data_IF_455237810449
#
_entry.id   IF_455237810449
#
_cell.length_a   1.000
_cell.length_b   1.000
_cell.length_c   1.000
_cell.angle_alpha   90.00
_cell.angle_beta   90.00
_cell.angle_gamma   90.00
#
_symmetry.space_group_name_H-M   'P 1'
#
loop_
_entity.id
_entity.type
_entity.pdbx_description
1 polymer ?
#
# COMPACT_ATOMS: atom_id res chain seq x y z
N UNK A 1 -13.89 -3.18 5.70
CA UNK A 1 -13.51 -3.81 6.65
C UNK A 1 -12.04 -3.94 7.35
N UNK A 2 -11.51 -4.12 8.59
CA UNK A 2 -10.41 -4.75 8.72
C UNK A 2 -10.26 -5.45 9.41
N UNK A 3 -8.89 -6.70 9.36
CA UNK A 3 -8.42 -7.68 10.17
C UNK A 3 -7.46 -7.40 10.61
N UNK A 4 -6.64 -6.60 11.73
CA UNK A 4 -5.81 -6.56 12.57
C UNK A 4 -4.41 -8.04 12.48
N UNK A 5 -5.28 -9.53 12.87
CA UNK A 5 -4.19 -10.27 12.71
C UNK A 5 -3.68 -11.15 11.40
N UNK A 6 -4.72 -10.25 10.34
CA UNK A 6 -4.16 -10.30 9.12
C UNK A 6 -3.68 -9.40 8.14
N UNK A 7 -3.29 -8.51 9.05
CA UNK A 7 -3.14 -6.64 8.40
C UNK A 7 -3.52 -6.64 7.28
N UNK A 8 -4.74 -6.93 7.03
CA UNK A 8 -5.73 -6.63 5.53
C UNK A 8 -7.12 -6.62 6.09
N UNK A 9 -6.94 -5.30 4.93
CA UNK A 9 -8.37 -4.57 4.19
C UNK A 9 -9.08 -5.34 3.16
N UNK A 10 -10.24 -5.35 3.45
CA UNK A 10 -11.64 -5.97 2.34
C UNK A 10 -12.85 -4.90 2.35
N UNK A 11 -12.51 -4.10 1.66
CA UNK A 11 -14.41 -3.73 0.93
C UNK A 11 -14.74 -3.87 -0.14
N UNK A 12 -15.63 -4.84 0.01
CA UNK A 12 -16.58 -5.55 -0.86
C UNK A 12 -16.99 -4.71 -2.65
N UNK A 13 -16.17 -5.07 -3.26
CA UNK A 13 -16.06 -4.81 -4.51
C UNK A 13 -15.09 -3.31 -4.87
N UNK A 14 -15.14 -2.81 -3.74
CA UNK A 14 -14.09 -1.73 -4.36
C UNK A 14 -12.66 -1.55 -3.78
N UNK A 15 -12.15 -1.90 -2.76
CA UNK A 15 -10.55 -2.56 -2.25
C UNK A 15 -10.35 -3.69 -1.76
N UNK A 16 -9.15 -3.79 -2.11
CA UNK A 16 -8.49 -5.01 -1.10
C UNK A 16 -7.12 -4.67 -0.70
N UNK A 17 -6.28 -4.68 0.23
CA UNK A 17 -5.35 -4.44 0.92
C UNK A 17 -4.63 -5.17 1.78
N UNK A 18 -3.29 -5.45 1.62
CA UNK A 18 -2.58 -6.73 3.03
C UNK A 18 -1.30 -5.79 3.13
N UNK A 19 -0.46 -6.77 3.78
CA UNK A 19 0.71 -6.35 4.46
C UNK A 19 1.21 -7.79 5.11
N UNK A 20 1.80 -8.22 4.16
CA UNK A 20 2.60 -9.33 4.50
C UNK A 20 3.76 -9.67 4.97
N UNK A 21 4.82 -10.31 5.98
CA UNK A 21 6.10 -9.95 6.67
C UNK A 21 6.95 -11.18 5.77
N UNK A 22 7.93 -11.33 5.04
CA UNK A 22 8.72 -11.99 4.80
C UNK A 22 9.12 -13.10 5.63
N UNK A 23 9.40 -14.38 5.12
CA UNK A 23 9.92 -15.63 5.84
C UNK A 23 11.09 -15.58 6.78
N UNK A 24 11.96 -14.60 5.58
CA UNK A 24 13.25 -14.58 6.37
C UNK A 24 13.18 -13.24 7.22
N UNK A 25 12.55 -12.68 6.71
CA UNK A 25 12.85 -11.49 7.97
C UNK A 25 11.94 -11.98 9.17
N UNK A 26 11.00 -12.56 9.17
CA UNK A 26 10.63 -12.91 10.50
C UNK A 26 11.77 -14.06 11.27
N UNK A 27 12.43 -15.07 10.46
CA UNK A 27 13.47 -15.66 11.24
C UNK A 27 14.84 -15.03 11.72
N UNK A 28 14.89 -14.34 10.84
CA UNK A 28 16.28 -13.00 10.77
C UNK A 28 15.89 -12.26 11.96
N UNK A 29 14.82 -11.84 12.91
CA UNK A 29 14.50 -10.52 13.68
C UNK A 29 14.27 -9.65 12.81
N UNK A 30 14.24 -9.39 11.46
CA UNK A 30 13.97 -7.69 10.25
C UNK A 30 12.47 -7.71 11.34
N UNK A 31 12.57 -5.88 10.83
CA UNK A 31 11.18 -5.06 10.67
C UNK A 31 10.60 -5.47 9.45
N UNK A 32 9.27 -5.01 9.07
CA UNK A 32 8.97 -4.99 8.11
C UNK A 32 9.12 -3.63 7.28
N UNK A 33 9.56 -3.95 6.03
CA UNK A 33 10.04 -2.81 5.11
C UNK A 33 8.90 -2.37 4.45
N UNK A 34 7.97 -3.14 4.27
CA UNK A 34 6.52 -2.21 3.44
C UNK A 34 5.56 -1.44 4.33
N UNK A 35 5.04 -0.51 3.66
CA UNK A 35 3.88 0.43 4.56
C UNK A 35 3.12 0.28 2.96
N UNK A 36 1.73 0.56 3.78
CA UNK A 36 0.19 0.69 3.25
C UNK A 36 -0.09 2.46 3.87
N UNK A 37 -0.41 3.28 2.84
CA UNK A 37 -1.24 3.70 2.90
C UNK A 37 -2.51 3.86 1.88
N UNK A 38 -3.60 4.08 3.00
CA UNK A 38 -4.91 4.46 2.15
C UNK A 38 -5.94 5.41 2.96
N UNK A 39 -5.56 6.81 2.19
CA UNK A 39 -6.30 7.36 2.73
C UNK A 39 -7.86 8.01 1.75
N UNK A 40 -8.97 7.22 2.50
CA UNK A 40 -10.41 7.23 1.78
C UNK A 40 -10.67 8.74 1.52
N UNK A 41 -10.62 9.48 2.11
CA UNK A 41 -11.17 10.56 2.15
C UNK A 41 -10.70 12.13 0.97
N UNK A 42 -9.17 11.71 1.07
CA UNK A 42 -8.43 12.18 0.26
C UNK A 42 -8.19 11.86 -1.50
N UNK A 43 -8.64 10.48 -1.74
CA UNK A 43 -8.91 9.30 -2.53
C UNK A 43 -7.02 8.88 -2.47
N UNK A 44 -6.06 8.88 -1.56
CA UNK A 44 -4.73 8.48 -2.15
C UNK A 44 -4.56 7.39 -1.46
N UNK A 45 -3.56 6.57 -2.39
CA UNK A 45 -3.69 5.22 -2.08
C UNK A 45 -2.19 4.91 -2.51
N UNK A 46 -0.94 4.91 -1.27
CA UNK A 46 0.46 4.69 -1.61
C UNK A 46 1.21 3.23 -0.98
N UNK A 47 2.04 2.82 -2.04
CA UNK A 47 2.80 1.67 -1.03
C UNK A 47 4.17 2.34 -1.03
N UNK A 48 4.78 2.05 -0.27
CA UNK A 48 6.57 2.28 -0.53
C UNK A 48 6.62 0.80 0.78
N UNK A 49 8.14 0.43 0.05
CA UNK A 49 9.15 -0.73 0.41
C UNK A 49 10.21 0.19 0.64
N UNK A 50 10.90 -0.53 2.23
CA UNK A 50 12.39 0.14 2.75
C UNK A 50 13.15 -0.48 2.94
N UNK A 51 14.66 -0.48 2.59
CA UNK A 51 15.53 -1.38 3.24
C UNK A 51 15.17 -1.73 4.59
N UNK A 52 16.15 -3.49 4.80
CA UNK A 52 15.84 -3.60 5.70
C UNK A 52 16.85 -3.31 7.16
N UNK A 53 17.58 -2.39 6.88
CA UNK A 53 18.57 -1.45 7.54
C UNK A 53 17.69 -0.39 8.06
N UNK A 54 16.46 0.23 7.24
CA UNK A 54 15.94 0.76 8.56
C UNK A 54 14.27 0.91 7.52
N UNK A 55 13.72 -0.24 8.52
CA UNK A 55 12.78 -0.63 7.70
C UNK A 55 10.92 0.32 7.77
N UNK A 56 11.61 1.43 8.86
CA UNK A 56 10.65 2.32 9.09
C UNK A 56 10.76 3.58 8.32
N UNK A 57 11.71 3.77 7.06
CA UNK A 57 11.60 4.64 5.86
C UNK A 57 10.67 4.63 5.49
N UNK A 58 9.92 3.54 4.70
CA UNK A 58 8.58 3.58 4.34
C UNK A 58 7.31 4.21 5.22
N UNK A 59 7.50 3.77 6.47
CA UNK A 59 6.16 4.43 7.07
C UNK A 59 6.18 5.91 7.15
N UNK A 60 7.89 6.25 7.49
CA UNK A 60 8.18 7.52 7.99
C UNK A 60 7.90 8.49 6.80
N UNK A 61 7.76 7.96 5.89
CA UNK A 61 7.79 8.54 4.10
C UNK A 61 6.60 8.98 3.89
N UNK A 62 5.54 7.96 4.15
CA UNK A 62 3.91 7.85 4.20
C UNK A 62 2.83 8.52 5.52
N UNK A 63 3.70 8.46 6.86
CA UNK A 63 3.44 9.38 7.59
C UNK A 63 3.49 10.90 7.10
N UNK A 64 4.35 11.54 6.69
CA UNK A 64 4.58 12.64 6.25
C UNK A 64 3.52 13.35 4.66
N UNK A 65 3.32 12.12 4.18
CA UNK A 65 2.67 12.37 2.76
C UNK A 65 1.51 12.52 3.09
N UNK A 66 0.98 11.65 4.47
CA UNK A 66 -0.51 11.93 4.83
C UNK A 66 -0.83 12.78 5.50
N UNK A 67 0.08 13.43 6.18
CA UNK A 67 0.10 15.05 6.84
C UNK A 67 0.10 16.39 6.02
N UNK A 68 1.13 16.16 5.24
CA UNK A 68 0.98 16.92 4.29
C UNK A 68 -0.27 16.78 3.55
N UNK A 69 -1.11 15.85 2.69
CA UNK A 69 -2.16 16.06 2.09
C UNK A 69 -3.48 16.20 3.57
N UNK A 70 -3.31 16.14 4.74
CA UNK A 70 -4.27 17.18 5.88
C UNK A 70 -4.22 18.13 5.99
N UNK A 71 -2.77 18.56 5.88
CA UNK A 71 -2.85 20.41 5.96
C UNK A 71 -3.20 20.86 4.94
N UNK A 72 -3.11 20.26 3.39
CA UNK A 72 -3.12 21.31 2.51
C UNK A 72 -4.02 20.86 1.69
N UNK A 73 -4.77 19.57 2.13
CA UNK A 73 -6.13 19.06 0.84
C UNK A 73 -4.90 17.93 -0.46
N UNK A 74 -5.46 17.41 -0.89
CA UNK A 74 -5.19 16.61 -2.02
C UNK A 74 -4.71 17.64 -3.45
N UNK A 75 -3.55 17.45 -4.07
CA UNK A 75 -3.17 17.58 -4.70
C UNK A 75 -4.25 18.00 -5.86
N UNK A 76 -4.82 18.41 -6.83
CA UNK A 76 -5.34 18.73 -7.68
C UNK A 76 -4.88 18.58 -9.38
N UNK A 77 -3.34 18.91 -9.28
CA UNK A 77 -2.25 18.25 -10.81
C UNK A 77 -1.54 18.10 -10.30
N UNK A 78 -1.07 17.80 -11.61
CA UNK A 78 0.51 17.47 -11.55
C UNK A 78 1.77 18.31 -11.09
N UNK A 79 1.39 19.49 -11.11
CA UNK A 79 2.04 20.81 -10.46
C UNK A 79 2.14 20.38 -9.03
N UNK A 80 1.12 20.71 -8.36
CA UNK A 80 0.98 20.66 -7.11
C UNK A 80 1.54 19.20 -6.62
N UNK A 81 1.25 18.35 -7.34
CA UNK A 81 1.55 17.18 -6.82
C UNK A 81 2.84 16.57 -6.82
N UNK A 82 3.93 17.50 -7.68
CA UNK A 82 5.48 17.17 -7.92
C UNK A 82 5.67 18.32 -6.72
N UNK A 83 5.37 19.61 -6.79
CA UNK A 83 5.06 20.27 -5.03
C UNK A 83 5.25 19.42 -3.86
N UNK A 84 4.09 19.13 -3.81
CA UNK A 84 3.99 18.38 -2.56
C UNK A 84 4.90 17.12 -2.33
N UNK A 85 5.35 16.48 -3.40
CA UNK A 85 6.40 14.96 -3.15
C UNK A 85 7.63 15.93 -2.70
N UNK A 86 8.14 16.92 -3.55
CA UNK A 86 9.41 17.47 -3.01
C UNK A 86 9.96 17.38 -1.87
N UNK A 87 8.66 18.55 -1.50
CA UNK A 87 8.70 18.74 0.00
C UNK A 87 8.65 17.42 0.76
N UNK A 88 8.22 16.06 0.93
CA UNK A 88 8.17 14.94 1.70
C UNK A 88 9.39 14.33 1.65
N UNK A 89 9.73 14.44 -0.20
CA UNK A 89 11.19 13.49 -0.11
C UNK A 89 12.01 13.99 0.08
N UNK A 90 12.32 15.79 -0.01
CA UNK A 90 13.82 16.21 0.64
C UNK A 90 13.82 15.97 2.37
N UNK A 91 12.95 15.90 2.79
CA UNK A 91 13.08 15.44 3.73
C UNK A 91 13.14 14.08 4.92
N UNK A 92 13.57 12.86 3.55
CA UNK A 92 14.11 12.24 3.70
C UNK A 92 15.58 11.91 4.31
N UNK A 93 15.89 11.02 4.96
CA UNK A 93 17.78 11.30 5.15
C UNK A 93 18.25 9.93 4.32
N UNK A 94 19.78 10.49 3.97
CA UNK A 94 20.20 9.80 3.00
C UNK A 94 19.77 7.74 3.60
N UNK A 95 19.98 7.58 4.70
CA UNK A 95 20.07 6.14 5.05
C UNK A 95 19.37 5.38 5.42
N UNK A 96 17.98 6.32 5.17
CA UNK A 96 16.63 5.60 5.02
C UNK A 96 15.74 5.65 3.67
N UNK A 97 16.46 4.58 2.96
CA UNK A 97 16.35 4.17 1.26
C UNK A 97 14.51 3.86 1.55
N UNK A 98 13.64 3.77 0.85
CA UNK A 98 12.53 3.34 0.28
C UNK A 98 12.13 3.95 -0.81
N UNK A 99 11.07 3.36 -2.19
CA UNK A 99 10.63 3.48 -2.76
C UNK A 99 9.29 4.23 -2.50
N UNK A 100 8.19 4.61 -3.67
CA UNK A 100 7.17 5.01 -3.45
C UNK A 100 6.43 4.78 -5.05
N UNK A 101 5.45 4.33 -4.65
CA UNK A 101 3.92 3.56 -5.36
C UNK A 101 2.83 4.38 -5.11
N UNK A 102 2.37 5.83 -5.91
CA UNK A 102 1.27 6.29 -5.11
C UNK A 102 0.55 6.80 -6.49
N UNK A 103 -1.24 6.44 -5.86
CA UNK A 103 -1.95 7.06 -6.75
C UNK A 103 -2.88 7.90 -6.22
N UNK A 104 -3.28 9.09 -6.49
CA UNK A 104 -4.09 10.00 -6.31
C UNK A 104 -5.51 10.22 -7.50
N UNK A 105 -6.54 10.19 -6.90
CA UNK A 105 -7.98 9.68 -7.83
C UNK A 105 -8.41 11.18 -7.50
N UNK A 106 -8.45 11.55 -9.02
CA UNK A 106 -9.18 13.19 -9.11
C UNK A 106 -9.96 13.25 -10.34
N UNK A 107 -10.78 14.30 -10.07
CA UNK A 107 -11.97 14.71 -10.87
C UNK A 107 -11.71 15.61 -11.86
N UNK A 108 -11.25 15.48 -12.97
CA UNK A 108 -11.05 16.79 -14.10
C UNK A 108 -11.98 17.14 -14.82
N UNK A 109 -12.20 18.19 -15.57
CA UNK A 109 -13.00 18.99 -16.26
C UNK A 109 -13.42 17.70 -17.59
N UNK A 110 -12.23 17.38 -17.98
CA UNK A 110 -12.49 16.36 -19.19
C UNK A 110 -12.38 14.51 -18.22
N UNK A 111 -13.22 14.73 -17.48
CA UNK A 111 -13.34 13.52 -16.84
C UNK A 111 -12.64 12.76 -15.93
N UNK A 112 -12.89 11.78 -14.57
CA UNK A 112 -11.96 11.04 -13.89
C UNK A 112 -10.65 10.60 -14.37
N UNK A 113 -9.32 11.26 -14.10
CA UNK A 113 -8.46 10.46 -13.69
C UNK A 113 -7.33 10.00 -13.04
N UNK A 114 -6.52 9.49 -12.80
CA UNK A 114 -5.13 8.70 -11.81
C UNK A 114 -4.06 9.39 -12.03
N UNK A 115 -3.65 10.37 -10.85
CA UNK A 115 -2.21 11.13 -10.81
C UNK A 115 -1.25 9.77 -9.91
N UNK A 116 -0.12 10.14 -10.69
CA UNK A 116 0.70 8.38 -10.40
C UNK A 116 2.22 9.39 -10.11
N UNK A 117 2.65 8.99 -8.63
CA UNK A 117 4.38 9.37 -8.70
C UNK A 117 4.44 7.19 -7.99
N UNK A 118 5.52 7.19 -9.24
CA UNK A 118 6.55 5.72 -9.09
C UNK A 118 7.45 6.54 -8.64
N UNK A 119 8.62 5.75 -7.94
CA UNK A 119 10.30 5.99 -7.40
C UNK A 119 10.44 4.41 -6.58
N UNK A 120 11.68 3.86 -7.31
CA UNK A 120 12.06 2.57 -7.03
C UNK A 120 11.26 1.60 -7.91
N UNK A 121 11.41 0.52 -6.99
CA UNK A 121 11.02 -1.02 -7.76
C UNK A 121 9.56 -0.89 -7.69
N UNK A 122 8.56 -0.55 -6.32
CA UNK A 122 7.46 -0.63 -6.37
C UNK A 122 6.76 -0.37 -7.47
N UNK A 123 6.00 -1.16 -8.18
CA UNK A 123 4.95 -0.99 -9.41
C UNK A 123 3.41 -0.29 -9.01
N UNK A 124 2.61 0.37 -9.87
CA UNK A 124 1.53 0.82 -9.69
C UNK A 124 1.17 -0.17 -11.68
N UNK A 125 -0.08 -0.95 -11.16
CA UNK A 125 -0.25 -1.26 -12.56
C UNK A 125 -1.91 -1.44 -12.15
N UNK A 126 -2.58 -0.68 -14.32
CA UNK A 126 -3.77 -0.96 -14.42
C UNK A 126 -4.21 -1.98 -15.00
N UNK A 127 -5.09 -2.46 -14.82
CA UNK A 127 -5.73 -4.05 -15.32
C UNK A 127 -6.90 -3.50 -16.05
N UNK A 128 -7.56 -3.92 -17.52
CA UNK A 128 -9.17 -3.97 -17.43
C UNK A 128 -9.57 -5.33 -16.75
N UNK A 129 -10.43 -4.63 -16.36
CA UNK A 129 -11.31 -5.32 -15.53
C UNK A 129 -12.15 -6.65 -16.00
N UNK A 130 -12.51 -6.61 -17.42
CA UNK A 130 -12.94 -7.09 -17.90
C UNK A 130 -12.20 -8.91 -18.20
N UNK A 131 -10.78 -8.60 -18.74
CA UNK A 131 -9.72 -9.55 -19.63
C UNK A 131 -8.65 -9.52 -18.57
N UNK A 132 -8.48 -8.43 -17.84
CA UNK A 132 -7.35 -9.40 -16.78
C UNK A 132 -5.71 -8.01 -17.64
N UNK A 133 -6.03 -7.72 -18.71
CA UNK A 133 -4.73 -7.49 -19.16
C UNK A 133 -4.50 -5.74 -18.56
N UNK A 134 -3.66 -6.06 -18.41
CA UNK A 134 -2.27 -5.28 -18.37
C UNK A 134 -2.56 -3.47 -19.28
N UNK A 135 -2.95 -2.79 -19.01
CA UNK A 135 -3.22 -1.83 -19.77
C UNK A 135 -2.26 -0.51 -19.86
N UNK A 136 -1.73 -0.62 -18.50
CA UNK A 136 -0.69 0.86 -18.16
C UNK A 136 0.47 -0.17 -17.04
N UNK A 137 1.37 0.24 -16.74
CA UNK A 137 2.53 -0.09 -15.53
C UNK A 137 3.45 0.65 -15.56
N UNK A 138 3.73 1.16 -14.09
CA UNK A 138 5.22 1.76 -14.01
C UNK A 138 6.52 0.81 -13.80
N UNK A 139 7.60 1.90 -14.53
CA UNK A 139 8.83 1.03 -14.51
C UNK A 139 9.43 0.79 -13.54
N UNK A 140 10.54 0.02 -13.14
CA UNK A 140 11.11 0.75 -11.90
C UNK A 140 12.34 1.09 -12.22
N UNK A 141 12.63 1.59 -11.28
CA UNK A 141 14.24 2.62 -11.25
C UNK A 141 15.37 2.92 -10.05
N UNK A 142 15.90 3.26 -10.56
CA UNK A 142 16.85 3.75 -9.49
C UNK A 142 16.36 4.79 -8.68
N UNK A 143 15.97 5.51 -8.52
CA UNK A 143 15.23 6.32 -7.94
C UNK A 143 14.60 6.20 -6.82
N UNK A 144 14.55 6.34 -5.53
CA UNK A 144 14.30 6.07 -3.99
C UNK A 144 14.85 7.32 -2.96
N UNK A 145 13.37 7.26 -1.99
CA UNK A 145 13.80 8.17 -1.15
C UNK A 145 14.60 8.16 -0.27
N UNK A 146 15.47 9.17 0.12
CA UNK A 146 16.82 9.08 0.48
C UNK A 146 18.15 8.41 -0.04
N UNK A 147 17.83 8.26 -1.40
CA UNK A 147 19.18 8.38 -2.50
C UNK A 147 19.07 9.39 -3.24
N UNK A 148 17.97 9.63 -3.98
CA UNK A 148 18.23 11.11 -4.70
C UNK A 148 17.32 11.99 -4.49
N UNK A 149 18.00 13.40 -4.67
CA UNK A 149 17.58 14.61 -4.42
C UNK A 149 16.22 14.75 -5.26
N UNK A 150 15.15 14.53 -5.81
CA UNK A 150 14.66 14.66 -6.74
C UNK A 150 13.25 13.24 -6.63
N UNK A 151 11.96 13.28 -6.34
CA UNK A 151 11.41 12.12 -7.16
C UNK A 151 11.09 12.56 -8.61
N UNK A 152 10.63 11.37 -9.38
CA UNK A 152 10.36 11.11 -10.73
C UNK A 152 9.26 12.21 -10.94
N UNK A 153 8.88 12.84 -12.21
CA UNK A 153 7.68 13.63 -11.93
C UNK A 153 6.63 12.73 -12.39
N UNK A 154 5.25 13.32 -11.83
CA UNK A 154 4.07 12.81 -11.00
C UNK A 154 3.45 12.82 -13.08
N UNK A 155 2.98 11.62 -13.13
CA UNK A 155 2.02 11.25 -14.57
C UNK A 155 0.66 11.53 -14.72
N UNK A 156 -0.40 11.90 -15.05
CA UNK A 156 -1.41 11.23 -15.00
C UNK A 156 -1.91 10.40 -16.31
N UNK A 157 -2.46 9.78 -16.00
CA UNK A 157 -3.71 8.46 -16.82
C UNK A 157 -5.31 8.94 -16.74
N UNK A 158 -5.36 9.05 -17.71
CA UNK A 158 -7.03 9.70 -17.87
C UNK A 158 -7.86 7.87 -17.76
N UNK A 159 -8.94 8.19 -17.08
CA UNK A 159 -9.76 6.97 -16.48
C UNK A 159 -11.11 6.71 -17.54
N UNK A 160 -11.14 7.39 -18.30
CA UNK A 160 -11.78 7.76 -19.40
C UNK A 160 -12.42 6.14 -20.13
N UNK A 161 -13.25 5.46 -20.68
CA UNK A 161 -13.52 4.31 -20.90
C UNK A 161 -13.87 3.20 -19.79
N UNK A 162 -13.48 2.08 -20.30
CA UNK A 162 -13.37 1.13 -19.23
C UNK A 162 -12.40 0.95 -18.02
N UNK A 163 -13.06 1.80 -17.34
CA UNK A 163 -12.26 2.15 -15.31
C UNK A 163 -11.67 1.26 -15.34
N UNK A 164 -10.32 1.02 -15.30
CA UNK A 164 -9.49 0.51 -14.56
C UNK A 164 -9.53 -0.39 -13.56
N UNK A 165 -9.12 -1.71 -13.17
CA UNK A 165 -8.84 -1.99 -12.09
C UNK A 165 -7.19 -1.83 -11.53
N UNK A 166 -7.02 -0.30 -11.00
CA UNK A 166 -5.67 -0.83 -10.07
C UNK A 166 -4.70 -1.20 -9.01
N UNK A 167 -3.98 -1.87 -9.08
CA UNK A 167 -3.35 -2.36 -8.14
C UNK A 167 -1.55 -1.49 -8.18
N UNK A 168 -1.59 -1.26 -6.39
CA UNK A 168 -0.14 -1.00 -6.26
C UNK A 168 0.58 -1.93 -5.27
N UNK A 169 1.58 -2.69 -5.74
CA UNK A 169 2.00 -3.40 -4.70
C UNK A 169 4.00 -3.03 -4.58
N UNK A 170 4.49 -3.62 -4.12
CA UNK A 170 5.78 -3.43 -3.32
C UNK A 170 6.53 -4.52 -4.29
N UNK A 171 8.26 -4.69 -4.02
CA UNK A 171 8.11 -6.35 -5.56
C UNK A 171 8.49 -7.49 -4.75
N UNK A 172 8.05 -7.51 -3.84
CA UNK A 172 8.00 -9.23 -2.90
C UNK A 172 6.60 -10.02 -3.38
N UNK A 173 5.56 -8.61 -3.74
CA UNK A 173 4.46 -9.37 -5.22
C UNK A 173 4.98 -10.50 -5.76
N UNK A 174 6.26 -10.01 -6.68
CA UNK A 174 6.17 -10.38 -8.46
C UNK A 174 7.28 -11.80 -7.71
N UNK A 175 7.50 -12.09 -6.26
CA UNK A 175 7.65 -13.48 -6.01
C UNK A 175 6.84 -14.48 -5.72
N UNK A 176 5.44 -14.50 -5.91
CA UNK A 176 4.24 -15.26 -5.35
C UNK A 176 3.41 -15.14 -6.87
N UNK A 177 3.89 -14.69 -7.67
CA UNK A 177 3.35 -15.43 -8.96
C UNK A 177 2.44 -14.16 -9.58
N UNK A 178 2.33 -14.18 -10.86
CA UNK A 178 1.37 -13.08 -11.98
C UNK A 178 -0.13 -12.68 -11.33
N UNK A 179 0.17 -11.51 -10.82
CA UNK A 179 -1.03 -11.04 -9.73
C UNK A 179 -2.21 -10.84 -10.97
N UNK A 180 -1.71 -10.96 -12.46
CA UNK A 180 -2.50 -10.79 -13.52
C UNK A 180 -3.89 -12.02 -13.59
N UNK A 181 -4.29 -12.91 -12.92
CA UNK A 181 -5.85 -13.59 -12.50
C UNK A 181 -6.88 -12.64 -13.17
N UNK A 182 -7.73 -12.73 -13.94
CA UNK A 182 -8.77 -11.82 -14.39
C UNK A 182 -9.55 -12.03 -12.77
N UNK A 183 -9.56 -12.72 -11.56
CA UNK A 183 -10.18 -12.99 -10.25
C UNK A 183 -9.72 -11.51 -9.63
N UNK A 184 -8.86 -11.30 -9.71
CA UNK A 184 -8.39 -9.65 -8.87
C UNK A 184 -9.17 -8.43 -9.40
N UNK A 185 -8.93 -8.44 -10.98
CA UNK A 185 -9.63 -7.58 -11.81
C UNK A 185 -10.97 -7.23 -11.48
N UNK A 186 -11.58 -8.44 -11.44
CA UNK A 186 -13.28 -8.33 -11.30
C UNK A 186 -13.47 -8.09 -9.60
N UNK A 187 -12.81 -8.48 -9.07
CA UNK A 187 -12.46 -8.26 -7.39
C UNK A 187 -11.47 -8.11 -6.48
N UNK A 188 -11.24 -6.54 -6.91
CA UNK A 188 -10.27 -6.29 -5.90
C UNK A 188 -10.09 -6.14 -4.85
N UNK A 189 -11.20 -6.28 -3.91
CA UNK A 189 -11.39 -6.80 -2.46
C UNK A 189 -10.52 -8.12 -2.12
N UNK A 190 -10.47 -8.54 -3.11
CA UNK A 190 -9.89 -10.55 -3.10
C UNK A 190 -8.49 -10.39 -2.75
N UNK A 191 -7.71 -9.12 -3.48
CA UNK A 191 -5.91 -9.30 -3.00
C UNK A 191 -5.49 -9.75 -1.91
N UNK A 192 -6.25 -9.38 -0.99
CA UNK A 192 -5.86 -9.76 0.41
C UNK A 192 -5.82 -11.63 0.48
N UNK A 193 -7.22 -11.90 0.28
CA UNK A 193 -7.46 -13.46 0.07
C UNK A 193 -6.15 -14.38 -1.06
N UNK A 194 -6.48 -13.87 -1.75
CA UNK A 194 -5.24 -14.35 -3.10
C UNK A 194 -3.86 -14.35 -2.73
N UNK A 195 -3.35 -13.32 -1.94
CA UNK A 195 -1.92 -13.46 -1.24
C UNK A 195 -1.94 -14.18 -0.12
N UNK A 196 -3.13 -14.42 0.57
CA UNK A 196 -2.94 -15.29 1.71
C UNK A 196 -2.59 -16.71 1.28
N UNK A 197 -3.61 -16.94 0.20
CA UNK A 197 -3.86 -18.31 0.07
C UNK A 197 -2.42 -18.86 -0.60
N UNK A 198 -1.41 -17.91 -1.46
CA UNK A 198 0.49 -18.32 -2.31
C UNK A 198 0.71 -18.24 -0.54
N UNK A 199 0.95 -17.22 0.32
CA UNK A 199 1.79 -16.81 1.59
C UNK A 199 1.29 -18.38 3.15
N UNK A 200 0.66 -19.34 2.91
CA UNK A 200 0.73 -20.16 3.29
C UNK A 200 0.87 -21.39 2.98
N UNK A 201 1.37 -22.22 4.42
CA UNK A 201 1.73 -23.54 3.70
C UNK A 201 0.59 -24.48 3.36
N UNK A 202 0.73 -25.45 2.51
CA UNK A 202 2.47 -25.96 1.91
C UNK A 202 2.25 -24.71 0.28
N UNK A 203 1.45 -24.26 0.41
CA UNK A 203 1.88 -23.02 -1.37
C UNK A 203 2.39 -22.17 -0.76
N UNK A 204 3.48 -22.08 -0.12
CA UNK A 204 4.84 -20.95 0.15
C UNK A 204 5.88 -21.27 -0.40
N UNK A 205 6.69 -20.80 -1.35
CA UNK A 205 7.86 -20.29 -1.48
C UNK A 205 8.57 -20.92 -0.83
N UNK A 206 9.86 -20.95 -0.50
CA UNK A 206 11.06 -21.42 0.13
C UNK A 206 11.58 -20.23 1.18
N UNK A 207 11.47 -19.03 0.61
CA UNK A 207 11.63 -17.74 0.90
C UNK A 207 10.52 -16.52 0.36
N UNK A 208 9.80 -15.72 0.71
CA UNK A 208 9.36 -14.97 0.27
C UNK A 208 9.87 -13.20 1.11
N UNK A 209 9.60 -12.48 0.10
CA UNK A 209 9.72 -11.04 0.92
C UNK A 209 8.77 -10.50 1.55
N UNK A 210 8.85 -9.26 2.61
CA UNK A 210 7.59 -8.39 2.62
C UNK A 210 6.97 -8.45 0.99
N UNK A 211 5.59 -8.19 1.70
CA UNK A 211 4.70 -7.86 0.56
C UNK A 211 3.56 -7.01 0.96
N UNK A 212 3.35 -5.83 -0.09
CA UNK A 212 2.36 -4.65 0.56
C UNK A 212 1.76 -4.75 -0.95
N UNK A 213 0.65 -4.83 -1.35
CA UNK A 213 -0.24 -4.75 -2.07
C UNK A 213 -1.79 -3.92 -1.37
N UNK A 214 -2.16 -3.15 -2.39
CA UNK A 214 -3.30 -2.37 -2.58
C UNK A 214 -3.95 -2.49 -3.69
N UNK A 215 -5.28 -3.12 -4.12
CA UNK A 215 -5.99 -3.19 -5.33
C UNK A 215 -7.54 -2.60 -5.08
N UNK A 216 -7.96 -1.78 -6.29
CA UNK A 216 -8.33 -0.98 -6.15
C UNK A 216 -9.45 -0.86 -7.66
N UNK A 217 -11.15 -0.63 -7.61
CA UNK A 217 -11.65 -0.61 -8.55
C UNK A 217 -12.04 1.07 -8.47
N UNK A 218 -11.66 1.48 -9.73
CA UNK A 218 -12.17 3.15 -10.13
C UNK A 218 -13.14 3.28 -10.83
N UNK A 219 -14.39 2.40 -10.41
CA UNK A 219 -16.15 2.39 -11.08
C UNK A 219 -16.46 2.57 -9.45
N UNK A 220 -16.38 1.71 -8.20
CA UNK A 220 -17.01 2.20 -6.94
C UNK A 220 -16.22 3.09 -6.65
N UNK A 221 -17.33 3.90 -6.31
CA UNK A 221 -16.71 5.31 -5.27
C UNK A 221 -16.50 4.41 -3.70
N UNK A 222 -15.42 4.64 -3.19
CA UNK A 222 -14.73 4.42 -1.27
C UNK A 222 -15.43 5.97 -0.54
N UNK A 223 -16.26 5.50 0.13
CA UNK A 223 -16.85 6.56 0.66
C UNK A 223 -16.53 6.05 1.91
N UNK A 224 -15.36 5.94 2.69
CA UNK A 224 -14.93 6.11 4.06
C UNK A 224 -14.06 7.08 4.50
N UNK A 225 -14.16 7.26 5.51
CA UNK A 225 -13.25 9.17 5.89
C UNK A 225 -11.87 8.47 6.71
N UNK A 226 -11.75 7.47 6.56
CA UNK A 226 -10.71 7.34 7.74
C UNK A 226 -9.32 7.05 6.72
N UNK A 227 -8.12 7.73 7.41
CA UNK A 227 -6.68 7.45 6.76
C UNK A 227 -6.31 5.97 7.52
N UNK A 228 -5.94 5.11 7.06
CA UNK A 228 -5.10 3.90 7.14
C UNK A 228 -3.60 4.22 7.08
N UNK A 229 -2.50 3.48 7.88
CA UNK A 229 -1.33 3.40 7.55
C UNK A 229 -0.72 1.99 8.30
N UNK A 230 -0.39 1.28 7.48
CA UNK A 230 -0.24 -0.37 7.91
C UNK A 230 1.37 -0.91 7.52
N UNK A 231 2.18 -0.92 8.13
CA UNK A 231 3.50 -1.22 7.82
C UNK A 231 4.38 -0.62 8.34
N UNK A 232 5.91 -0.84 7.39
CA UNK A 232 6.98 0.03 7.82
C UNK A 232 7.78 -0.19 9.55
N UNK A 233 7.55 -1.21 9.64
CA UNK A 233 7.85 -1.47 11.46
C UNK A 233 8.64 -2.11 11.90
N UNK A 234 9.41 -1.89 13.00
CA UNK A 234 10.45 -2.70 13.78
C UNK A 234 10.76 -3.79 13.81
N UNK A 235 11.70 -4.06 13.55
CA UNK A 235 12.70 -5.39 14.51
C UNK A 235 11.28 -5.93 15.56
N UNK A 236 11.62 -5.46 16.49
CA UNK A 236 10.57 -5.72 18.00
C UNK A 236 9.14 -5.67 17.61
N UNK A 237 8.88 -4.81 16.79
CA UNK A 237 7.32 -4.58 16.62
C UNK A 237 6.75 -6.02 15.95
N UNK A 238 7.65 -6.36 15.17
CA UNK A 238 7.32 -7.37 14.20
C UNK A 238 7.36 -8.51 14.89
N UNK A 239 8.43 -9.36 16.06
CA UNK A 239 8.78 -9.86 16.75
C UNK A 239 7.29 -9.78 17.80
N UNK A 240 7.03 -8.59 18.55
CA UNK A 240 5.88 -8.76 19.18
C UNK A 240 4.74 -9.24 18.73
N UNK A 241 4.46 -8.68 17.52
CA UNK A 241 3.31 -9.13 16.72
C UNK A 241 3.35 -10.82 16.75
N UNK A 242 4.47 -11.45 16.26
CA UNK A 242 4.07 -13.20 16.14
C UNK A 242 4.73 -14.09 17.22
N UNK A 243 4.76 -12.89 18.73
CA UNK A 243 4.64 -13.70 19.92
C UNK A 243 3.34 -13.30 20.23
N UNK A 244 2.70 -12.38 20.49
CA UNK A 244 1.15 -12.06 21.17
C UNK A 244 0.26 -12.27 19.70
N UNK A 245 0.02 -12.44 19.11
CA UNK A 245 -0.87 -12.05 17.93
C UNK A 245 -2.09 -13.19 18.09
N UNK A 246 -1.37 -14.09 17.80
CA UNK A 246 -2.06 -15.83 18.32
C UNK A 246 -2.57 -15.81 19.96
N UNK A 247 -2.27 -15.10 20.97
CA UNK A 247 -3.16 -14.95 22.28
C UNK A 247 -3.75 -14.25 22.28
N UNK A 248 -4.18 -13.03 21.14
CA UNK A 248 -5.44 -12.21 21.26
C UNK A 248 -6.13 -12.48 20.16
N UNK A 249 -6.91 -13.92 20.07
CA UNK A 249 -8.36 -14.23 19.35
C UNK A 249 -9.16 -13.18 18.77
N UNK A 250 -9.65 -12.26 19.78
CA UNK A 250 -10.13 -10.89 19.44
C UNK A 250 -9.60 -9.99 18.13
N UNK A 251 -8.38 -9.98 18.02
CA UNK A 251 -7.82 -9.55 16.03
C UNK A 251 -8.08 -10.57 15.25
N UNK A 252 -8.42 -11.63 15.25
CA UNK A 252 -8.85 -12.41 13.92
C UNK A 252 -10.25 -12.24 13.74
N UNK A 253 -10.71 -11.26 13.35
CA UNK A 253 -11.72 -11.16 12.70
C UNK A 253 -11.94 -9.93 12.01
N UNK A 254 -12.78 -9.88 10.73
CA UNK A 254 -13.10 -8.63 10.12
C UNK A 254 -14.16 -8.01 10.98
N UNK A 255 -14.05 -7.17 11.12
CA UNK A 255 -14.59 -5.22 11.47
C UNK A 255 -14.36 -4.22 10.85
N UNK A 256 -15.20 -3.58 11.21
CA UNK A 256 -15.37 -1.81 10.49
C UNK A 256 -14.20 -1.06 11.29
N UNK A 257 -13.79 -0.20 10.54
CA UNK A 257 -12.72 0.74 10.92
C UNK A 257 -13.23 1.15 12.38
N UNK A 258 -14.19 1.77 12.57
CA UNK A 258 -14.79 1.89 13.71
C UNK A 258 -14.75 1.71 15.35
N UNK A 259 -14.96 0.46 14.61
CA UNK A 259 -14.61 -0.84 16.15
C UNK A 259 -13.40 -0.85 16.30
N UNK A 260 -12.04 -1.04 15.26
CA UNK A 260 -11.07 -1.36 15.74
C UNK A 260 -10.26 0.30 16.33
N UNK A 261 -11.10 0.91 15.65
CA UNK A 261 -10.17 2.70 15.93
C UNK A 261 -10.58 2.75 17.65
N UNK A 262 -11.40 2.15 18.44
CA UNK A 262 -11.67 1.89 20.21
C UNK A 262 -10.93 0.82 20.44
N UNK A 263 -9.63 -0.23 19.77
CA UNK A 263 -8.55 -0.41 20.35
C UNK A 263 -7.16 -0.38 19.78
N UNK A 264 -6.99 0.65 20.14
CA UNK A 264 -6.01 0.77 19.74
C UNK A 264 -4.62 0.23 20.09
N UNK A 265 -4.53 -0.35 21.44
CA UNK A 265 -3.36 -1.62 21.45
C UNK A 265 -3.07 -2.63 20.88
N UNK A 266 -4.29 -3.24 19.76
CA UNK A 266 -4.08 -4.20 19.19
C UNK A 266 -3.57 -3.64 17.79
N UNK A 267 -4.22 -2.68 17.53
CA UNK A 267 -4.01 -1.62 15.74
C UNK A 267 -2.19 -1.36 16.54
N UNK A 268 -1.90 -0.94 17.36
CA UNK A 268 -0.08 -0.60 17.64
C UNK A 268 0.38 -2.05 17.19
N UNK A 269 -0.27 -2.98 18.07
CA UNK A 269 0.61 -4.37 17.90
C UNK A 269 0.71 -4.73 16.89
N UNK A 270 -0.37 -4.64 15.82
CA UNK A 270 -0.52 -5.06 14.13
C UNK A 270 0.53 -4.02 13.00
N UNK A 271 0.86 -2.62 14.01
CA UNK A 271 1.10 -2.05 12.88
C UNK A 271 0.52 -1.56 12.04
N UNK A 272 -0.55 -0.77 12.73
CA UNK A 272 -1.77 -0.50 11.76
C UNK A 272 -1.87 0.95 12.72
N UNK A 273 -2.30 2.04 11.77
CA UNK A 273 -2.81 3.07 12.45
C UNK A 273 -3.85 3.93 11.73
N UNK A 274 -5.19 4.16 12.09
CA UNK A 274 -6.42 5.00 11.75
C UNK A 274 -6.46 5.85 12.53
N UNK A 275 -6.94 6.97 11.19
CA UNK A 275 -7.03 8.62 11.65
C UNK A 275 -8.54 8.60 11.18
#
# INVERSE_FOLDING_TARGET
MLNPYRRSICLPDKLGACLVTGTEKVRCGYGNGDCLLLDFHHRVFAVADATERFPQASRLLLERLAAAIAENGPPGDENTFNALLDRVWSRQKYIHKTTLSCVVLVNRENGPAAMLANNGDSTVTFLNPNDGKVIFQTRSDMNFAGRSRHPNAVTTQPLNGSRPAIVLATDGLAGIGEILSTKITRSPHRIAHWIADRTRPPALPLEIDDIGAIALATDVPVREAHTIIMGGTRPGKETNFFRFASQKPAMDRWDAFKVWQQAPELMDLAGIQIR
#
